data_IF_503148296398
#
_entry.id   IF_503148296398
#
_cell.length_a   1.000
_cell.length_b   1.000
_cell.length_c   1.000
_cell.angle_alpha   90.00
_cell.angle_beta   90.00
_cell.angle_gamma   90.00
#
_symmetry.space_group_name_H-M   'P 1'
#
loop_
_entity.id
_entity.type
_entity.pdbx_description
1 polymer ?
#
# COMPACT_ATOMS: atom_id res chain seq x y z
N UNK A 1 19.16 7.83 -8.82
CA UNK A 1 17.72 8.32 -8.87
C UNK A 1 18.04 9.85 -8.51
N UNK A 2 17.35 10.40 -9.11
CA UNK A 2 17.19 12.17 -8.05
C UNK A 2 15.46 12.27 -8.23
N UNK A 3 14.96 12.67 -7.05
CA UNK A 3 13.58 12.88 -6.25
C UNK A 3 13.86 14.20 -6.11
N UNK A 4 12.80 15.10 -6.02
CA UNK A 4 12.59 16.28 -5.27
C UNK A 4 11.07 16.32 -4.24
N UNK A 5 11.30 17.20 -3.27
CA UNK A 5 9.92 17.35 -2.48
C UNK A 5 8.84 18.15 -3.42
N UNK A 6 7.69 17.54 -3.45
CA UNK A 6 6.37 18.50 -3.93
C UNK A 6 6.05 19.90 -3.36
N UNK A 7 6.34 20.18 -1.86
CA UNK A 7 6.10 21.21 -1.77
C UNK A 7 7.14 22.21 -1.28
N UNK A 8 8.44 21.89 -2.16
CA UNK A 8 10.00 22.71 -2.01
C UNK A 8 10.53 22.21 -3.30
N UNK A 9 10.60 22.24 -4.46
CA UNK A 9 11.20 21.78 -5.97
C UNK A 9 12.88 22.15 -5.61
N UNK A 10 13.35 22.81 -4.76
CA UNK A 10 14.67 23.00 -4.70
C UNK A 10 15.10 22.04 -3.48
N UNK A 11 14.17 20.95 -2.55
CA UNK A 11 15.11 20.23 -2.10
C UNK A 11 14.76 18.56 -2.78
N UNK A 12 16.14 18.39 -2.82
CA UNK A 12 16.55 17.12 -4.19
C UNK A 12 16.78 16.31 -3.55
N UNK A 13 17.18 15.29 -3.32
CA UNK A 13 17.75 13.93 -2.72
C UNK A 13 17.94 12.69 -3.24
N UNK A 14 18.76 11.91 -3.53
CA UNK A 14 18.54 10.60 -4.00
C UNK A 14 17.92 9.56 -3.19
N UNK A 15 17.74 8.37 -3.90
CA UNK A 15 16.95 7.07 -3.69
C UNK A 15 17.70 6.89 -1.84
N UNK A 16 19.10 6.68 -1.78
CA UNK A 16 19.24 6.27 -0.33
C UNK A 16 18.94 7.07 0.58
N UNK A 17 18.80 8.77 0.59
CA UNK A 17 18.77 9.67 0.86
C UNK A 17 17.25 9.79 1.29
N UNK A 18 16.40 9.55 0.39
CA UNK A 18 14.90 9.73 0.58
C UNK A 18 14.19 8.30 1.39
N UNK A 19 14.89 7.34 1.34
CA UNK A 19 14.64 5.97 1.98
C UNK A 19 14.95 6.02 2.91
N UNK A 20 16.36 6.80 3.92
CA UNK A 20 16.49 6.84 5.16
C UNK A 20 16.02 8.50 6.01
N UNK A 21 15.19 9.01 5.02
CA UNK A 21 14.37 10.21 5.45
C UNK A 21 13.02 10.34 5.60
N UNK A 22 12.15 9.65 4.55
CA UNK A 22 11.47 9.61 4.58
C UNK A 22 10.57 10.61 3.68
N UNK A 23 10.36 11.68 4.89
CA UNK A 23 9.64 12.53 4.12
C UNK A 23 10.80 13.67 4.01
N UNK A 24 10.12 15.12 3.08
CA UNK A 24 10.63 15.99 2.74
C UNK A 24 10.29 17.10 3.83
N UNK A 25 10.60 18.36 3.80
CA UNK A 25 10.76 19.43 4.58
C UNK A 25 9.15 19.71 4.62
N UNK A 26 8.55 20.42 5.84
CA UNK A 26 7.22 20.72 5.44
C UNK A 26 6.44 19.37 5.56
N UNK A 27 6.59 18.06 5.82
CA UNK A 27 5.85 16.98 5.53
C UNK A 27 5.38 17.00 3.87
N UNK A 28 6.63 17.19 3.26
CA UNK A 28 6.21 17.09 1.48
C UNK A 28 6.90 15.45 1.00
N UNK A 29 5.77 15.27 0.04
CA UNK A 29 6.37 14.06 -0.48
C UNK A 29 7.60 13.66 -1.36
N UNK A 30 8.32 13.06 -1.30
CA UNK A 30 9.46 13.29 -2.58
C UNK A 30 8.78 12.59 -3.90
N UNK A 31 9.05 12.95 -4.94
CA UNK A 31 8.50 12.50 -6.69
C UNK A 31 9.87 12.37 -7.26
N UNK A 32 9.79 11.25 -8.13
CA UNK A 32 10.45 11.01 -9.30
C UNK A 32 11.02 12.33 -10.38
N UNK A 33 11.90 13.05 -9.98
CA UNK A 33 12.82 14.11 -11.11
C UNK A 33 12.49 13.56 -12.59
N UNK A 34 13.04 12.35 -12.76
CA UNK A 34 12.63 12.05 -14.30
C UNK A 34 11.77 10.47 -13.82
N UNK A 35 10.34 10.94 -14.82
CA UNK A 35 9.87 9.37 -15.03
C UNK A 35 10.17 8.40 -16.79
N UNK A 36 11.06 7.40 -16.59
CA UNK A 36 11.82 6.55 -17.35
C UNK A 36 10.27 6.41 -17.79
N UNK A 37 10.53 5.70 -19.22
CA UNK A 37 9.59 5.06 -20.10
C UNK A 37 10.29 4.04 -20.52
N UNK A 38 9.71 2.93 -21.51
CA UNK A 38 9.93 1.69 -21.82
C UNK A 38 9.66 2.12 -23.66
N UNK A 39 10.04 1.51 -24.46
CA UNK A 39 9.95 1.20 -25.60
C UNK A 39 8.72 0.27 -25.85
N UNK A 40 7.98 0.29 -27.14
CA UNK A 40 6.80 -1.01 -26.94
C UNK A 40 7.75 -2.16 -26.86
N UNK A 41 8.52 -2.65 -27.54
CA UNK A 41 9.40 -3.95 -27.53
C UNK A 41 10.12 -4.11 -26.54
N UNK A 42 10.47 -3.24 -25.54
CA UNK A 42 11.47 -3.51 -24.09
C UNK A 42 10.21 -3.76 -23.72
N UNK A 43 8.47 -2.93 -23.20
CA UNK A 43 7.51 -3.84 -22.84
C UNK A 43 7.12 -4.82 -22.82
N UNK A 44 7.22 -5.68 -24.23
CA UNK A 44 7.01 -7.58 -24.50
C UNK A 44 8.14 -7.97 -23.92
N UNK A 45 8.98 -7.48 -23.97
CA UNK A 45 10.53 -8.12 -23.56
C UNK A 45 10.21 -8.11 -21.49
N UNK A 46 9.93 -7.31 -21.41
CA UNK A 46 9.50 -7.33 -19.54
C UNK A 46 8.34 -8.17 -19.38
N UNK A 47 7.36 -7.84 -20.18
CA UNK A 47 6.27 -9.13 -20.19
C UNK A 47 6.41 -10.64 -19.69
N UNK A 48 7.51 -11.28 -20.97
CA UNK A 48 7.75 -12.28 -20.68
C UNK A 48 8.99 -12.83 -20.02
N UNK A 49 9.39 -12.02 -18.63
CA UNK A 49 10.48 -12.87 -18.12
C UNK A 49 9.30 -12.94 -16.99
N UNK A 50 9.97 -13.81 -15.68
CA UNK A 50 9.59 -14.33 -14.28
C UNK A 50 9.08 -12.60 -13.97
N UNK A 51 8.32 -12.61 -12.62
CA UNK A 51 8.13 -12.23 -11.43
C UNK A 51 8.93 -11.24 -11.33
N UNK A 52 10.31 -11.31 -10.94
CA UNK A 52 11.59 -10.72 -9.98
C UNK A 52 12.21 -10.19 -10.91
N UNK A 53 12.75 -10.95 -12.24
CA UNK A 53 13.52 -10.27 -12.91
C UNK A 53 13.05 -9.50 -13.39
N UNK A 54 11.59 -9.11 -14.01
CA UNK A 54 10.64 -8.01 -14.37
C UNK A 54 10.96 -7.15 -13.41
N UNK A 55 10.46 -7.23 -12.41
CA UNK A 55 10.46 -6.54 -11.71
C UNK A 55 12.03 -5.19 -10.43
N UNK A 56 13.06 -6.26 -11.00
CA UNK A 56 14.45 -5.48 -11.32
C UNK A 56 14.68 -4.73 -12.12
N UNK A 57 13.78 -4.88 -12.92
CA UNK A 57 14.41 -3.85 -14.45
C UNK A 57 13.85 -2.74 -14.24
N UNK A 58 12.30 -3.12 -13.76
CA UNK A 58 11.37 -1.79 -13.53
C UNK A 58 11.79 -0.89 -12.36
N UNK A 59 12.26 -1.61 -11.45
CA UNK A 59 13.11 -0.74 -9.99
C UNK A 59 14.27 -0.21 -10.73
N UNK A 60 15.28 -1.07 -11.40
CA UNK A 60 16.45 -0.31 -12.41
C UNK A 60 16.20 0.83 -12.70
N UNK A 61 15.28 1.18 -13.52
CA UNK A 61 14.57 2.13 -14.69
C UNK A 61 14.47 3.57 -13.71
N UNK A 62 13.83 3.26 -12.31
CA UNK A 62 14.42 4.66 -11.70
C UNK A 62 15.37 4.84 -10.22
N UNK A 63 15.99 3.57 -10.16
CA UNK A 63 17.04 3.93 -9.40
C UNK A 63 18.02 4.46 -10.27
N UNK A 64 18.43 4.60 -11.50
CA UNK A 64 19.45 4.29 -11.66
C UNK A 64 20.95 3.20 -11.92
N UNK A 65 22.18 4.14 -12.06
CA UNK A 65 23.16 3.92 -11.71
C UNK A 65 23.71 3.82 -9.81
N UNK A 66 22.33 4.26 -9.02
CA UNK A 66 22.82 4.15 -7.44
C UNK A 66 22.83 2.78 -7.13
N UNK A 67 22.78 1.74 -7.88
CA UNK A 67 22.71 0.56 -7.39
C UNK A 67 23.45 -0.46 -8.58
N UNK A 68 24.10 -1.27 -8.68
CA UNK A 68 24.18 -2.31 -9.70
C UNK A 68 22.92 -3.33 -9.63
N UNK A 69 22.48 -3.72 -10.74
CA UNK A 69 21.53 -4.39 -11.38
C UNK A 69 21.27 -5.61 -10.49
N UNK A 70 22.60 -5.94 -10.44
CA UNK A 70 22.94 -7.88 -9.41
C UNK A 70 22.09 -7.50 -7.83
N UNK A 71 22.59 -6.39 -7.78
CA UNK A 71 21.88 -6.14 -6.06
C UNK A 71 20.80 -5.95 -6.10
N UNK A 72 19.86 -4.74 -7.08
CA UNK A 72 18.70 -4.82 -6.99
C UNK A 72 17.55 -6.30 -7.30
N UNK A 73 18.26 -6.89 -8.43
CA UNK A 73 17.70 -8.08 -8.55
C UNK A 73 17.64 -9.31 -7.32
N UNK A 74 18.73 -9.64 -6.43
CA UNK A 74 18.72 -10.07 -5.58
C UNK A 74 18.48 -9.64 -4.07
N UNK A 75 18.08 -8.15 -4.38
CA UNK A 75 16.94 -7.63 -3.10
C UNK A 75 15.84 -7.65 -3.70
N UNK A 76 15.19 -8.24 -4.60
CA UNK A 76 13.96 -8.32 -5.00
C UNK A 76 12.95 -9.78 -5.26
N UNK A 77 14.36 -10.33 -5.29
CA UNK A 77 14.36 -12.02 -4.92
C UNK A 77 13.99 -12.26 -3.45
N UNK A 78 14.73 -11.20 -2.69
CA UNK A 78 14.20 -11.39 -1.43
C UNK A 78 13.17 -11.23 -0.56
N UNK A 79 12.94 -10.05 -1.20
CA UNK A 79 11.60 -9.26 -0.93
C UNK A 79 10.37 -10.14 -1.62
N UNK A 80 9.74 -10.28 -2.60
CA UNK A 80 9.20 -11.42 -3.35
C UNK A 80 9.22 -12.66 -3.49
N UNK A 81 8.78 -13.11 -2.47
CA UNK A 81 9.01 -15.04 -2.34
C UNK A 81 7.54 -15.05 -2.74
N UNK A 82 6.53 -14.65 -2.99
CA UNK A 82 5.15 -14.90 -3.12
C UNK A 82 4.39 -14.29 -4.48
N UNK A 83 3.47 -15.41 -5.35
CA UNK A 83 3.15 -15.01 -6.13
C UNK A 83 2.21 -13.09 -5.98
N UNK A 84 1.74 -12.75 -7.09
CA UNK A 84 0.45 -12.12 -7.47
C UNK A 84 -0.21 -12.59 -8.36
N UNK A 85 -1.01 -13.72 -7.86
CA UNK A 85 -2.01 -14.59 -9.62
C UNK A 85 -3.11 -13.42 -10.06
N UNK A 86 -3.04 -14.03 -11.08
CA UNK A 86 -4.62 -12.94 -12.14
C UNK A 86 -6.09 -14.29 -11.93
N UNK A 87 -6.60 -13.88 -10.61
CA UNK A 87 -7.70 -15.18 -10.93
C UNK A 87 -8.82 -14.13 -11.65
N UNK A 88 -9.53 -15.47 -12.75
CA UNK A 88 -10.88 -14.96 -13.27
C UNK A 88 -11.90 -15.00 -12.60
N UNK A 89 -13.05 -14.09 -12.44
CA UNK A 89 -14.49 -13.89 -11.66
C UNK A 89 -15.27 -13.92 -12.76
N UNK A 90 -15.10 -12.90 -13.94
CA UNK A 90 -15.97 -13.93 -14.74
C UNK A 90 -15.77 -13.29 -16.45
N UNK A 91 -16.42 -13.66 -17.68
CA UNK A 91 -15.55 -13.83 -18.62
C UNK A 91 -14.72 -12.39 -18.91
N UNK A 92 -14.99 -11.42 -18.40
CA UNK A 92 -14.20 -10.18 -18.93
C UNK A 92 -13.93 -9.27 -17.66
N UNK A 93 -13.56 -9.88 -16.36
CA UNK A 93 -13.29 -9.58 -15.41
C UNK A 93 -12.37 -10.76 -13.97
N UNK A 94 -11.57 -9.86 -13.75
CA UNK A 94 -10.30 -10.84 -13.16
C UNK A 94 -10.19 -9.81 -11.83
N UNK A 95 -9.66 -10.99 -10.90
CA UNK A 95 -8.69 -10.29 -9.61
C UNK A 95 -7.61 -10.77 -9.40
N UNK A 96 -6.36 -9.05 -9.24
CA UNK A 96 -5.54 -9.49 -9.58
C UNK A 96 -5.14 -9.57 -7.28
N UNK A 97 -5.06 -10.98 -6.96
CA UNK A 97 -4.47 -11.61 -5.87
C UNK A 97 -3.76 -10.72 -4.98
N UNK A 98 -3.60 -9.77 -4.28
CA UNK A 98 -2.10 -9.50 -3.83
C UNK A 98 -1.96 -9.82 -1.80
N UNK A 99 -2.36 -10.55 -1.63
CA UNK A 99 -2.58 -11.21 -0.61
C UNK A 99 -1.82 -12.65 0.01
N UNK A 100 -1.34 -12.99 -1.34
CA UNK A 100 -0.50 -14.05 -1.29
C UNK A 100 0.98 -13.95 0.16
N UNK A 101 1.51 -12.89 0.64
CA UNK A 101 2.54 -12.74 0.97
C UNK A 101 2.53 -12.90 2.38
N UNK A 102 3.23 -12.93 3.41
CA UNK A 102 3.49 -13.62 4.53
C UNK A 102 2.19 -12.63 5.71
N UNK A 103 1.60 -11.94 5.49
CA UNK A 103 0.57 -11.08 6.32
C UNK A 103 -1.01 -11.01 5.22
N UNK A 104 -1.12 -11.34 4.44
CA UNK A 104 -2.02 -12.14 3.91
C UNK A 104 -2.62 -10.58 2.92
N UNK A 105 -1.72 -9.66 2.18
CA UNK A 105 -1.96 -8.19 2.09
C UNK A 105 -0.74 -7.55 1.00
N UNK A 106 -1.17 -6.29 0.17
CA UNK A 106 -0.25 -6.09 -0.74
C UNK A 106 0.49 -5.62 -0.05
N UNK A 107 0.28 -4.91 1.01
CA UNK A 107 1.39 -3.64 1.86
C UNK A 107 3.23 -5.24 1.89
N UNK A 108 2.86 -6.34 1.91
CA UNK A 108 3.92 -7.12 2.13
C UNK A 108 5.03 -6.59 0.43
N UNK A 109 4.41 -6.39 -0.21
CA UNK A 109 5.16 -5.94 -1.90
C UNK A 109 6.09 -5.30 -1.48
N UNK A 110 5.92 -3.80 -0.69
CA UNK A 110 6.76 -2.58 -0.72
C UNK A 110 6.90 -2.93 0.54
N UNK A 111 6.34 -3.20 2.20
CA UNK A 111 7.35 -3.05 3.21
C UNK A 111 8.84 -4.51 3.33
N UNK A 112 8.58 -5.70 2.68
CA UNK A 112 9.42 -6.26 2.21
C UNK A 112 10.66 -5.61 1.42
N UNK A 113 10.36 -4.98 0.09
CA UNK A 113 11.09 -4.38 -0.68
C UNK A 113 12.37 -3.38 0.00
N UNK A 114 10.93 -2.49 0.99
CA UNK A 114 12.01 -1.79 1.48
C UNK A 114 12.53 -1.77 2.75
N UNK A 115 12.30 -2.94 3.28
CA UNK A 115 13.63 -3.39 4.82
C UNK A 115 14.81 -4.04 3.79
N UNK A 116 14.55 -4.63 2.65
CA UNK A 116 15.95 -4.94 2.00
C UNK A 116 16.70 -3.89 1.15
N UNK A 117 16.17 -2.67 0.90
CA UNK A 117 16.74 -1.89 0.42
C UNK A 117 17.42 -1.03 1.82
N UNK A 118 16.65 -0.90 2.82
CA UNK A 118 17.05 -0.05 4.03
C UNK A 118 18.21 -0.78 4.60
N UNK A 119 18.70 -1.88 4.58
CA UNK A 119 19.72 -2.90 5.45
C UNK A 119 20.87 -2.85 3.85
N UNK A 120 20.48 -2.65 2.58
CA UNK A 120 21.52 -2.10 1.90
C UNK A 120 22.13 -0.71 1.67
N UNK A 121 21.42 0.29 2.72
CA UNK A 121 21.60 1.57 2.46
C UNK A 121 22.24 1.74 4.00
N UNK A 122 21.54 1.32 5.15
CA UNK A 122 21.40 1.73 6.32
C UNK A 122 22.99 1.20 6.77
N UNK A 123 23.46 0.10 6.58
CA UNK A 123 24.32 -0.99 6.62
C UNK A 123 23.76 -1.36 8.28
N UNK A 124 24.92 -1.41 9.11
CA UNK A 124 24.71 -1.69 10.74
C UNK A 124 24.36 -0.62 11.57
N UNK A 125 23.80 0.77 10.84
CA UNK A 125 23.17 1.76 11.63
C UNK A 125 22.33 1.61 12.11
N UNK A 126 21.77 2.13 13.19
CA UNK A 126 20.60 2.14 14.01
C UNK A 126 19.24 2.69 13.71
N UNK A 127 18.52 1.90 12.93
CA UNK A 127 17.19 2.85 12.64
C UNK A 127 15.81 2.30 13.46
N UNK A 128 14.70 3.61 13.98
CA UNK A 128 13.30 3.37 14.45
C UNK A 128 12.50 3.56 13.59
N UNK A 129 11.76 2.28 12.91
CA UNK A 129 10.47 2.78 11.61
C UNK A 129 9.77 2.68 12.97
N UNK A 130 9.23 3.87 13.00
CA UNK A 130 7.45 4.21 13.58
C UNK A 130 6.55 4.59 12.74
N UNK A 131 5.80 3.74 12.67
CA UNK A 131 4.69 3.67 11.78
C UNK A 131 3.40 3.61 12.52
N UNK A 132 2.21 4.48 12.08
CA UNK A 132 0.60 4.25 12.15
C UNK A 132 0.35 3.25 11.56
N UNK A 133 -0.91 2.43 12.22
CA UNK A 133 -1.60 1.24 11.16
C UNK A 133 -2.96 1.79 11.33
N UNK A 134 -3.95 1.37 10.44
CA UNK A 134 -5.52 0.96 10.40
C UNK A 134 -5.67 -0.70 10.69
N UNK A 135 -4.35 -1.65 10.13
CA UNK A 135 -4.45 -3.15 10.47
C UNK A 135 -3.12 -3.30 9.67
N UNK A 136 -2.95 -3.47 8.07
CA UNK A 136 -2.43 -4.40 7.71
C UNK A 136 -1.20 -3.86 7.28
N UNK A 137 -1.40 -2.51 6.96
CA UNK A 137 0.40 -1.68 7.16
C UNK A 137 1.44 -2.38 8.71
N UNK A 138 0.52 -2.30 9.39
CA UNK A 138 1.53 -2.88 10.78
C UNK A 138 2.47 -4.18 10.83
N UNK A 139 1.32 -4.81 10.12
CA UNK A 139 1.70 -6.68 10.09
C UNK A 139 2.81 -6.57 8.96
N UNK A 140 2.59 -5.74 7.92
CA UNK A 140 3.11 -6.06 6.42
C UNK A 140 4.93 -5.38 7.30
N UNK A 141 4.74 -4.05 7.77
CA UNK A 141 6.11 -3.52 8.59
C UNK A 141 6.38 -4.44 9.43
N UNK A 142 5.95 -4.78 10.14
CA UNK A 142 6.35 -5.25 11.49
C UNK A 142 6.94 -6.79 11.27
N UNK A 143 6.55 -7.70 10.22
CA UNK A 143 7.05 -8.55 9.66
C UNK A 143 8.21 -8.72 9.09
N UNK A 144 8.23 -7.28 8.08
CA UNK A 144 9.45 -7.07 6.80
C UNK A 144 10.71 -6.39 7.81
N UNK A 145 10.42 -6.28 8.77
CA UNK A 145 11.63 -5.64 9.99
C UNK A 145 11.31 -6.55 10.54
N UNK A 146 11.40 -8.27 10.90
CA UNK A 146 11.20 -8.55 12.24
C UNK A 146 12.82 -8.96 12.32
N UNK A 147 13.15 -9.64 13.41
CA UNK A 147 14.62 -9.95 13.81
C UNK A 147 15.60 -9.46 12.67
N UNK A 148 15.74 -7.54 12.67
CA UNK A 148 16.66 -7.15 11.94
C UNK A 148 17.28 -6.08 12.96
N UNK A 149 19.08 -6.92 13.11
CA UNK A 149 19.86 -6.56 14.68
C UNK A 149 19.43 -4.82 14.92
N UNK A 150 19.74 -4.54 13.77
CA UNK A 150 19.90 -2.64 13.83
C UNK A 150 18.31 -2.16 13.47
N UNK A 151 17.46 -2.54 13.74
CA UNK A 151 16.22 -2.08 13.37
C UNK A 151 15.03 -2.46 14.31
N UNK A 152 14.63 -0.95 15.25
CA UNK A 152 13.51 -1.08 15.99
C UNK A 152 12.35 -1.20 15.03
N UNK A 153 11.04 -1.84 15.39
CA UNK A 153 10.02 -0.98 14.82
C UNK A 153 9.23 -0.45 16.10
N UNK A 154 8.10 0.36 15.91
CA UNK A 154 7.25 1.14 16.84
C UNK A 154 5.92 1.27 15.79
N UNK A 155 4.74 0.10 16.83
CA UNK A 155 3.62 0.38 15.49
C UNK A 155 2.63 1.11 16.26
N UNK A 156 2.19 2.01 15.85
CA UNK A 156 0.92 2.82 16.75
C UNK A 156 -0.54 2.23 16.00
N UNK A 157 -1.15 1.82 16.74
CA UNK A 157 -2.41 1.90 16.09
C UNK A 157 -4.53 2.06 17.35
N UNK A 158 -5.25 1.96 16.33
CA UNK A 158 -6.55 2.64 17.00
C UNK A 158 -6.76 2.07 18.16
N UNK A 159 -7.08 2.01 19.32
CA UNK A 159 -7.37 0.93 20.36
C UNK A 159 -8.77 0.89 20.08
N UNK A 160 -9.06 -0.82 20.48
CA UNK A 160 -10.20 -1.85 19.76
C UNK A 160 -10.80 -0.94 18.17
N UNK A 161 -9.75 -1.01 17.14
CA UNK A 161 -10.25 -0.29 15.66
C UNK A 161 -9.90 -0.91 14.92
N UNK A 162 -9.12 -2.28 15.21
CA UNK A 162 -8.70 -2.87 14.22
C UNK A 162 -9.22 -4.54 14.04
N UNK A 163 -9.26 -5.56 13.61
CA UNK A 163 -9.86 -6.60 13.25
C UNK A 163 -8.64 -7.16 14.30
N UNK A 164 -9.60 -8.83 15.03
CA UNK A 164 -8.97 -9.10 16.11
C UNK A 164 -7.60 -10.14 15.40
N UNK A 165 -7.45 -10.71 14.49
CA UNK A 165 -7.02 -11.14 13.26
C UNK A 165 -5.75 -10.40 12.73
N UNK A 166 -5.91 -9.14 12.52
CA UNK A 166 -4.92 -8.09 12.07
C UNK A 166 -4.25 -7.94 13.25
N UNK A 167 -5.12 -7.63 14.69
CA UNK A 167 -4.52 -7.23 15.99
C UNK A 167 -3.27 -8.32 16.59
N UNK A 168 -3.52 -9.68 16.55
CA UNK A 168 -2.85 -10.94 16.75
C UNK A 168 -1.61 -10.79 15.30
N UNK A 169 -2.16 -10.22 14.44
CA UNK A 169 -1.10 -10.95 13.21
C UNK A 169 0.29 -9.99 13.05
N UNK A 170 0.16 -8.94 14.31
CA UNK A 170 1.64 -7.81 14.44
C UNK A 170 1.81 -7.97 15.85
N UNK A 171 0.64 -7.46 17.06
CA UNK A 171 1.24 -8.00 18.50
C UNK A 171 1.35 -8.62 19.04
N UNK A 172 2.12 -9.90 18.45
CA UNK A 172 2.26 -11.19 19.43
C UNK A 172 3.71 -11.59 18.66
N UNK A 173 4.29 -10.77 18.14
CA UNK A 173 5.76 -10.96 17.44
C UNK A 173 7.19 -10.55 18.56
N UNK A 174 6.88 -9.46 19.46
CA UNK A 174 7.88 -9.36 20.45
C UNK A 174 9.26 -9.20 20.05
N UNK A 175 10.72 -9.53 20.42
CA UNK A 175 11.82 -8.52 19.92
C UNK A 175 11.86 -7.32 19.51
N UNK A 176 12.46 -7.42 18.54
CA UNK A 176 12.38 -5.74 17.97
C UNK A 176 11.45 -4.84 17.63
N UNK A 177 10.13 -5.88 17.74
CA UNK A 177 8.69 -5.30 17.62
C UNK A 177 8.44 -4.95 19.01
N UNK A 178 8.20 -3.86 18.75
CA UNK A 178 6.84 -2.66 19.90
C UNK A 178 5.79 -2.44 19.34
N UNK A 179 4.44 -2.79 19.69
CA UNK A 179 3.47 -1.92 19.62
C UNK A 179 2.67 -1.34 20.88
N UNK A 180 1.80 -0.54 19.99
CA UNK A 180 1.43 0.43 20.96
C UNK A 180 -0.19 0.63 20.24
N UNK A 181 -1.23 0.40 21.49
CA UNK A 181 -2.68 0.56 21.19
C UNK A 181 -2.59 2.60 21.63
N UNK A 182 -2.99 2.68 20.52
CA UNK A 182 -3.59 4.63 21.07
C UNK A 182 -5.29 4.44 21.11
N UNK A 183 -5.91 5.01 22.64
CA UNK A 183 -6.46 5.26 22.88
C UNK A 183 -6.97 6.77 22.06
N UNK A 184 -7.67 6.53 21.01
CA UNK A 184 -7.70 7.69 20.09
C UNK A 184 -8.26 6.75 18.52
N UNK A 185 -8.47 7.12 17.16
CA UNK A 185 -8.55 6.82 15.85
C UNK A 185 -7.05 6.94 14.91
N UNK A 186 -7.52 6.12 13.54
CA UNK A 186 -6.39 6.76 13.20
C UNK A 186 -5.50 7.91 13.34
N UNK A 187 -6.61 8.63 12.24
CA UNK A 187 -6.08 10.47 12.32
C UNK A 187 -5.22 10.46 13.15
N UNK A 188 -5.52 10.41 14.88
CA UNK A 188 -5.05 10.42 15.95
C UNK A 188 -3.43 10.01 15.50
N UNK A 189 -3.58 8.52 15.49
CA UNK A 189 -1.90 7.72 15.61
C UNK A 189 -1.00 8.52 14.46
N UNK A 190 -1.87 8.95 13.57
CA UNK A 190 -1.10 9.39 12.37
C UNK A 190 -0.36 11.15 12.93
N UNK A 191 -1.51 11.70 13.37
CA UNK A 191 -0.60 12.78 13.93
C UNK A 191 0.43 12.76 15.16
N UNK A 192 0.47 11.33 15.86
CA UNK A 192 1.57 11.24 16.87
C UNK A 192 2.46 10.89 16.12
N UNK A 193 2.60 10.31 15.05
CA UNK A 193 3.66 9.62 14.11
C UNK A 193 4.44 11.38 13.46
N UNK A 194 3.47 12.30 12.96
CA UNK A 194 4.01 13.09 12.19
C UNK A 194 4.79 14.18 13.30
N UNK A 195 4.35 14.19 14.44
CA UNK A 195 4.81 15.14 15.67
C UNK A 195 6.24 14.71 15.89
N UNK A 196 6.38 13.05 15.94
CA UNK A 196 7.78 12.82 16.43
C UNK A 196 8.96 13.03 15.36
N UNK A 197 8.27 13.19 13.88
CA UNK A 197 8.92 13.65 12.54
C UNK A 197 9.50 14.93 12.74
N UNK A 198 8.57 15.26 13.09
CA UNK A 198 9.00 17.43 13.95
C UNK A 198 9.56 17.68 14.78
N UNK A 199 10.16 16.49 16.20
CA UNK A 199 11.02 16.50 16.75
C UNK A 199 12.10 16.42 16.22
N UNK A 200 13.02 17.42 15.90
CA UNK A 200 14.20 17.15 15.42
C UNK A 200 15.40 15.79 16.51
N UNK A 201 15.34 16.10 17.81
CA UNK A 201 15.85 16.23 18.38
C UNK A 201 15.93 14.14 18.96
N UNK A 202 14.73 13.85 18.70
CA UNK A 202 14.19 12.60 18.68
C UNK A 202 14.61 11.66 17.86
N UNK A 203 14.37 12.31 16.36
CA UNK A 203 14.77 11.68 15.18
C UNK A 203 16.18 11.62 15.26
N UNK A 204 16.91 12.52 15.49
CA UNK A 204 18.16 12.39 15.09
C UNK A 204 19.08 11.19 16.28
N UNK A 205 18.72 11.23 17.24
CA UNK A 205 18.77 10.37 18.48
C UNK A 205 18.27 9.02 18.21
N UNK A 206 17.26 8.61 17.33
CA UNK A 206 16.97 7.08 17.81
C UNK A 206 16.96 6.62 15.85
N UNK A 207 17.61 7.83 15.23
CA UNK A 207 17.58 7.28 13.29
C UNK A 207 16.14 7.58 12.92
N UNK A 208 14.98 8.24 13.33
CA UNK A 208 13.67 7.91 12.54
C UNK A 208 13.02 8.05 12.00
N UNK A 209 12.58 6.91 11.32
CA UNK A 209 12.12 6.93 9.65
C UNK A 209 10.97 5.93 9.74
N UNK A 210 10.04 6.41 8.95
CA UNK A 210 8.50 5.50 8.65
C UNK A 210 8.63 4.32 7.69
N UNK A 211 7.91 3.44 7.91
CA UNK A 211 7.29 2.45 6.78
C UNK A 211 6.30 2.98 6.03
N UNK A 212 5.75 3.74 6.09
CA UNK A 212 4.43 3.98 5.12
C UNK A 212 4.41 4.64 3.68
N UNK A 213 3.36 4.24 2.72
CA UNK A 213 3.67 4.68 1.87
C UNK A 213 4.02 6.36 1.26
N UNK A 214 4.47 6.94 2.35
CA UNK A 214 4.82 8.03 2.42
C UNK A 214 6.21 7.76 1.80
N UNK A 215 7.21 7.05 2.05
CA UNK A 215 8.58 6.46 1.85
C UNK A 215 8.53 6.00 0.10
N UNK A 216 9.38 6.79 -0.77
CA UNK A 216 9.57 6.36 -1.97
C UNK A 216 10.12 4.72 -2.85
N UNK A 217 10.40 3.66 -1.57
CA UNK A 217 10.95 2.73 -1.46
C UNK A 217 9.12 1.73 -2.29
N UNK A 218 8.24 2.11 -1.05
CA UNK A 218 7.08 1.29 -0.70
C UNK A 218 6.48 1.93 -2.08
N UNK A 219 6.14 3.13 -2.50
CA UNK A 219 5.70 2.89 -4.01
C UNK A 219 6.28 2.75 -5.21
N UNK A 220 7.67 2.40 -5.10
CA UNK A 220 8.04 1.53 -6.26
C UNK A 220 8.18 0.10 -6.23
N UNK A 221 8.24 -0.42 -5.33
CA UNK A 221 7.79 -1.61 -5.42
C UNK A 221 6.27 -1.98 -5.68
N UNK A 222 5.37 -1.16 -5.71
CA UNK A 222 3.97 -1.62 -6.02
C UNK A 222 4.20 -1.43 -7.11
N UNK A 223 4.54 -0.82 -8.23
CA UNK A 223 4.47 -0.56 -9.64
C UNK A 223 4.88 -1.81 -10.26
N UNK A 224 5.40 -3.01 -9.11
CA UNK A 224 6.07 -4.36 -9.99
C UNK A 224 4.76 -5.18 -10.33
N UNK A 225 3.65 -5.12 -9.24
CA UNK A 225 2.62 -6.09 -9.37
C UNK A 225 1.40 -5.73 -10.83
N UNK A 226 1.70 -4.40 -10.71
CA UNK A 226 1.10 -3.98 -12.33
C UNK A 226 1.37 -5.09 -13.36
N UNK A 227 2.70 -4.42 -13.62
CA UNK A 227 3.40 -5.38 -14.68
C UNK A 227 2.98 -7.18 -14.86
N UNK A 228 3.20 -7.31 -13.82
CA UNK A 228 2.60 -8.98 -13.54
C UNK A 228 1.69 -9.55 -13.55
N UNK A 229 0.50 -8.64 -13.10
CA UNK A 229 -1.04 -8.57 -13.96
C UNK A 229 -1.12 -8.71 -15.00
N UNK A 230 -0.49 -7.26 -16.30
CA UNK A 230 -0.42 -7.69 -17.43
C UNK A 230 0.16 -8.68 -18.48
N UNK A 231 1.41 -9.52 -17.33
CA UNK A 231 1.77 -10.70 -18.15
C UNK A 231 1.00 -11.69 -18.14
N UNK A 232 0.14 -11.89 -16.97
CA UNK A 232 -0.67 -12.91 -17.13
C UNK A 232 -1.71 -13.03 -18.02
N UNK A 233 -2.48 -11.82 -18.59
CA UNK A 233 -3.20 -11.54 -19.33
C UNK A 233 -2.69 -11.81 -20.66
N UNK A 234 -4.37 -12.26 -21.50
CA UNK A 234 -3.72 -12.67 -23.23
C UNK A 234 -3.77 -11.26 -24.06
N UNK A 235 -3.20 -11.48 -24.93
CA UNK A 235 -2.97 -9.87 -25.19
C UNK A 235 -4.32 -8.91 -25.61
N UNK A 236 -5.47 -10.01 -26.32
CA UNK A 236 -6.91 -8.99 -26.45
C UNK A 236 -7.57 -8.52 -24.97
N UNK A 237 -7.36 -8.75 -23.93
CA UNK A 237 -7.34 -8.55 -22.91
C UNK A 237 -6.41 -7.26 -22.33
N UNK A 238 -4.94 -7.03 -22.97
CA UNK A 238 -4.39 -6.36 -22.42
C UNK A 238 -4.19 -4.83 -23.23
N UNK A 239 -5.10 -5.02 -24.27
CA UNK A 239 -4.96 -3.55 -25.10
C UNK A 239 -6.19 -2.84 -25.17
N UNK A 240 -7.53 -3.71 -23.95
CA UNK A 240 -8.44 -2.77 -23.62
C UNK A 240 -8.60 -3.05 -22.11
N UNK A 241 -7.62 -3.09 -21.28
CA UNK A 241 -7.64 -3.37 -19.58
C UNK A 241 -8.08 -2.27 -19.37
N UNK A 242 -9.17 -2.51 -18.23
CA UNK A 242 -9.21 -1.33 -17.25
C UNK A 242 -9.21 -1.91 -15.65
N UNK A 243 -8.32 -1.39 -14.98
CA UNK A 243 -7.78 -1.27 -13.68
C UNK A 243 -8.81 -0.21 -12.45
N UNK A 244 -9.65 -1.15 -11.57
CA UNK A 244 -10.24 -0.30 -10.28
C UNK A 244 -9.09 -0.85 -9.52
N UNK A 245 -8.69 0.32 -8.66
CA UNK A 245 -8.14 0.09 -7.08
C UNK A 245 -8.89 0.61 -6.24
N UNK A 246 -9.07 -0.37 -5.35
CA UNK A 246 -9.55 0.06 -3.62
C UNK A 246 -8.69 0.85 -2.92
N UNK A 247 -9.05 2.31 -3.11
CA UNK A 247 -8.81 3.10 -2.81
C UNK A 247 -8.67 4.10 -1.46
N UNK A 248 -7.68 3.94 -0.57
CA UNK A 248 -7.99 4.68 0.95
C UNK A 248 -7.12 5.69 0.88
N UNK A 249 -5.64 5.42 0.95
CA UNK A 249 -4.13 6.80 1.07
C UNK A 249 -3.29 7.03 -0.60
N UNK A 250 -4.43 6.42 -1.52
CA UNK A 250 -3.94 6.17 -2.89
C UNK A 250 -2.16 6.11 -3.40
N UNK A 251 -1.25 5.67 -2.25
CA UNK A 251 -0.20 5.29 -2.54
C UNK A 251 -0.50 3.72 -3.66
N UNK A 252 -1.45 2.88 -4.20
CA UNK A 252 -1.44 1.93 -4.70
C UNK A 252 -1.91 2.51 -6.25
N UNK A 253 -3.08 3.17 -6.73
CA UNK A 253 -3.62 3.95 -7.52
C UNK A 253 -1.68 4.45 -7.92
N UNK A 254 -1.51 5.32 -7.19
CA UNK A 254 -0.10 6.18 -7.61
C UNK A 254 0.45 5.50 -8.36
N UNK A 255 0.82 4.01 -7.85
CA UNK A 255 2.19 2.74 -8.47
C UNK A 255 1.56 2.46 -10.01
N UNK A 256 0.21 2.43 -9.60
CA UNK A 256 -0.64 1.50 -10.97
C UNK A 256 -0.62 2.96 -12.20
N UNK A 257 -0.53 3.85 -12.06
CA UNK A 257 -0.34 5.51 -12.92
C UNK A 257 1.40 5.24 -13.10
N UNK A 258 2.18 5.04 -11.69
CA UNK A 258 3.50 5.40 -12.85
C UNK A 258 3.77 3.97 -13.50
N UNK A 259 3.34 2.68 -13.48
CA UNK A 259 3.01 1.56 -14.51
C UNK A 259 2.67 2.28 -15.70
N UNK A 260 1.56 3.17 -15.80
CA UNK A 260 1.52 3.16 -17.01
C UNK A 260 2.46 4.66 -17.80
N UNK A 261 2.53 5.05 -16.54
CA UNK A 261 4.13 6.22 -17.51
C UNK A 261 4.97 5.76 -17.89
N UNK A 262 5.43 4.60 -17.25
CA UNK A 262 6.53 3.73 -17.91
C UNK A 262 6.68 3.12 -19.12
N UNK A 263 5.12 2.97 -19.55
CA UNK A 263 4.84 2.55 -20.77
C UNK A 263 3.75 1.13 -20.73
N UNK A 264 2.79 0.45 -19.71
CA UNK A 264 2.64 -0.56 -19.37
C UNK A 264 1.19 0.46 -20.28
N UNK A 265 0.79 -0.90 -20.92
CA UNK A 265 -0.62 -0.87 -21.95
C UNK A 265 -1.82 -0.98 -20.46
N UNK A 266 -2.29 -0.02 -20.06
CA UNK A 266 -3.49 0.50 -19.30
C UNK A 266 -4.45 1.44 -20.51
N UNK A 267 -5.63 0.85 -20.49
CA UNK A 267 -6.60 1.97 -21.32
C UNK A 267 -7.01 2.93 -19.79
N UNK A 268 -7.95 2.35 -19.04
CA UNK A 268 -7.99 3.36 -17.92
C UNK A 268 -8.06 2.50 -16.48
N UNK A 269 -7.79 3.71 -15.31
CA UNK A 269 -7.72 3.50 -14.13
C UNK A 269 -9.01 3.84 -13.59
N UNK A 270 -9.38 3.23 -12.29
CA UNK A 270 -10.97 3.46 -11.97
C UNK A 270 -10.26 3.38 -9.99
N UNK A 271 -10.43 4.92 -9.45
CA UNK A 271 -10.30 4.96 -7.87
C UNK A 271 -11.60 4.57 -7.36
N UNK A 272 -11.52 3.54 -7.01
CA UNK A 272 -12.93 3.08 -5.69
C UNK A 272 -12.60 2.99 -4.44
N UNK A 273 -13.32 3.94 -4.03
CA UNK A 273 -13.25 4.76 -2.24
C UNK A 273 -14.87 4.14 -1.71
N UNK A 274 -14.60 3.93 -0.23
CA UNK A 274 -15.94 3.61 0.55
C UNK A 274 -16.27 5.20 0.28
N UNK A 275 -17.19 5.26 1.54
CA UNK A 275 -18.07 6.49 1.84
C UNK A 275 -17.39 7.44 2.45
N UNK A 276 -15.95 7.47 2.62
CA UNK A 276 -14.63 8.46 2.73
C UNK A 276 -14.21 8.99 1.05
N UNK A 277 -15.07 9.36 0.67
CA UNK A 277 -15.73 10.20 -0.47
C UNK A 277 -14.44 11.47 -1.31
N UNK A 278 -13.74 11.86 -0.57
CA UNK A 278 -13.19 12.99 -0.64
C UNK A 278 -12.16 13.31 -2.29
N UNK A 279 -11.33 11.67 -2.70
CA UNK A 279 -11.27 11.96 -4.16
C UNK A 279 -12.53 11.99 -5.03
N UNK A 280 -13.37 10.90 -4.86
CA UNK A 280 -14.68 10.80 -6.21
C UNK A 280 -15.43 12.56 -5.87
N UNK A 281 -15.70 12.67 -4.88
CA UNK A 281 -16.43 14.43 -5.17
C UNK A 281 -15.45 15.41 -5.88
N UNK A 282 -14.16 15.36 -5.05
CA UNK A 282 -13.05 16.47 -6.16
C UNK A 282 -12.92 16.04 -7.48
N UNK A 283 -13.03 14.88 -8.14
CA UNK A 283 -12.93 14.42 -9.29
C UNK A 283 -14.39 14.82 -10.40
N UNK A 284 -15.34 14.84 -9.48
CA UNK A 284 -16.75 15.28 -9.79
C UNK A 284 -16.85 17.18 -9.87
N UNK A 285 -16.20 17.74 -8.96
CA UNK A 285 -16.60 18.92 -8.63
C UNK A 285 -15.71 19.70 -8.89
N UNK A 286 -14.20 19.60 -8.57
CA UNK A 286 -13.06 20.39 -9.11
C UNK A 286 -12.76 20.61 -7.44
N UNK A 287 -13.32 20.38 -6.33
CA UNK A 287 -13.40 21.40 -5.25
C UNK A 287 -12.79 20.22 -4.13
N UNK A 288 -12.27 20.65 -3.29
CA UNK A 288 -10.86 19.94 -2.21
C UNK A 288 -11.47 19.95 -0.93
N UNK A 289 -12.65 19.01 -0.66
CA UNK A 289 -13.70 19.69 0.92
C UNK A 289 -13.19 18.13 1.11
N UNK A 290 -12.36 17.79 2.31
CA UNK A 290 -12.61 16.26 3.11
C UNK A 290 -13.21 16.44 4.17
N UNK A 291 -14.35 15.42 4.51
CA UNK A 291 -15.41 14.86 5.45
C UNK A 291 -14.58 14.47 6.63
N UNK A 292 -15.09 14.56 7.77
CA UNK A 292 -14.78 13.70 8.85
C UNK A 292 -14.34 12.22 8.30
N UNK A 293 -13.62 11.15 9.07
CA UNK A 293 -13.46 9.95 8.48
C UNK A 293 -14.34 9.32 9.25
N UNK A 294 -14.96 8.81 7.92
CA UNK A 294 -16.00 7.25 8.64
C UNK A 294 -15.60 6.00 9.00
N UNK A 295 -16.20 5.59 9.68
CA UNK A 295 -15.64 4.15 9.56
C UNK A 295 -16.23 2.84 9.26
N UNK A 296 -16.05 2.20 8.06
CA UNK A 296 -16.89 1.40 7.11
C UNK A 296 -16.19 0.17 7.77
N UNK A 297 -16.88 -1.07 6.74
CA UNK A 297 -16.27 -2.69 6.61
C UNK A 297 -14.80 -2.68 5.71
N UNK A 298 -14.71 -1.50 5.09
CA UNK A 298 -13.20 -1.34 4.74
C UNK A 298 -12.10 -0.65 5.26
N UNK A 299 -12.12 -0.67 6.76
CA UNK A 299 -11.27 0.41 7.36
C UNK A 299 -9.61 0.67 6.89
N UNK A 300 -9.26 -0.35 6.03
CA UNK A 300 -8.28 -0.04 5.38
C UNK A 300 -8.19 1.26 4.52
N UNK A 301 -9.25 1.49 3.96
CA UNK A 301 -9.65 3.00 3.04
C UNK A 301 -10.33 3.53 3.75
N UNK A 302 -10.45 4.05 5.11
CA UNK A 302 -10.97 5.02 6.13
C UNK A 302 -10.14 6.17 5.97
N UNK A 303 -9.94 6.86 5.16
CA UNK A 303 -9.48 8.13 4.81
C UNK A 303 -9.78 8.93 3.89
N UNK A 304 -10.10 10.23 4.78
CA UNK A 304 -10.96 11.30 4.35
C UNK A 304 -9.83 12.14 3.42
N UNK A 305 -8.17 12.33 4.23
CA UNK A 305 -7.06 13.37 3.56
C UNK A 305 -6.24 12.07 3.18
N UNK A 306 -6.24 11.86 1.71
CA UNK A 306 -5.26 10.99 1.15
C UNK A 306 -3.72 11.44 1.07
N UNK A 307 -2.62 11.01 1.70
CA UNK A 307 -1.43 11.95 1.49
C UNK A 307 -0.87 11.76 0.31
N UNK A 308 -0.97 10.03 -0.33
CA UNK A 308 -0.66 10.38 -1.97
C UNK A 308 -1.83 11.15 -2.97
N UNK A 309 -2.46 11.70 -2.66
CA UNK A 309 -3.30 12.42 -3.70
C UNK A 309 -2.00 13.74 -4.81
N UNK A 310 -1.07 14.42 -4.00
CA UNK A 310 -0.35 14.83 -4.46
C UNK A 310 0.47 14.81 -5.63
N UNK A 311 1.06 13.31 -5.68
CA UNK A 311 1.86 12.47 -6.27
C UNK A 311 1.07 12.12 -7.52
N UNK A 312 -0.37 12.03 -7.45
CA UNK A 312 -0.96 11.59 -8.55
C UNK A 312 -1.28 12.69 -9.27
N UNK A 313 -1.81 13.89 -8.69
CA UNK A 313 -1.96 15.45 -9.15
C UNK A 313 -0.53 15.79 -10.28
N UNK A 314 0.34 15.60 -9.23
CA UNK A 314 1.67 15.95 -10.15
C UNK A 314 2.13 15.05 -11.12
N UNK A 315 1.89 13.69 -11.18
CA UNK A 315 2.00 12.87 -12.49
C UNK A 315 1.12 12.58 -13.80
N UNK A 316 -0.10 13.48 -13.01
CA UNK A 316 -1.28 13.74 -14.41
C UNK A 316 -0.47 14.82 -14.87
N UNK A 317 -0.13 16.15 -13.96
CA UNK A 317 0.06 17.57 -14.73
C UNK A 317 1.62 17.55 -15.88
N UNK A 318 2.59 16.39 -15.07
CA UNK A 318 3.58 16.19 -15.94
C UNK A 318 3.96 15.28 -17.20
N UNK A 319 2.49 14.77 -17.19
CA UNK A 319 2.39 13.78 -18.17
C UNK A 319 1.32 14.35 -19.64
N UNK A 320 0.64 15.61 -18.66
CA UNK A 320 -0.05 16.45 -19.47
C UNK A 320 -1.77 15.20 -19.64
N UNK A 321 -1.55 14.73 -18.88
CA UNK A 321 -3.05 13.98 -18.79
C UNK A 321 -4.17 14.81 -18.21
N UNK A 322 -5.63 14.34 -18.73
CA UNK A 322 -6.42 15.03 -18.31
C UNK A 322 -7.21 14.00 -17.07
N UNK A 323 -7.01 14.86 -15.41
CA UNK A 323 -7.64 14.48 -14.62
C UNK A 323 -9.22 13.47 -14.80
N UNK A 324 -10.05 14.40 -15.68
CA UNK A 324 -10.95 13.75 -16.03
C UNK A 324 -10.88 12.31 -16.54
N UNK A 325 -10.09 11.66 -16.82
CA UNK A 325 -9.73 10.50 -17.92
C UNK A 325 -9.83 9.38 -16.62
N UNK A 326 -9.15 9.69 -15.73
CA UNK A 326 -9.58 8.74 -13.86
C UNK A 326 -10.84 8.24 -13.78
N UNK A 327 -11.27 6.98 -14.12
CA UNK A 327 -12.72 7.07 -13.39
C UNK A 327 -12.63 6.62 -11.89
N UNK A 328 -13.65 6.85 -11.79
CA UNK A 328 -14.23 6.94 -9.83
C UNK A 328 -15.57 6.42 -9.53
N UNK A 329 -15.70 6.44 -8.19
CA UNK A 329 -16.66 6.00 -7.43
C UNK A 329 -16.66 5.24 -6.36
N UNK A 330 -17.71 5.55 -5.75
CA UNK A 330 -17.71 5.21 -4.58
C UNK A 330 -18.94 4.26 -3.71
N UNK A 331 -18.84 3.61 -2.90
CA UNK A 331 -19.76 2.30 -2.11
C UNK A 331 -19.64 2.74 -0.64
N UNK A 332 -21.00 2.25 -0.27
CA UNK A 332 -21.28 2.33 1.16
C UNK A 332 -21.38 0.88 1.60
N UNK A 333 -21.58 0.51 3.20
CA UNK A 333 -21.55 -0.79 3.63
C UNK A 333 -22.60 -2.07 2.83
N UNK A 334 -23.70 -1.17 2.90
CA UNK A 334 -24.72 -1.98 2.27
C UNK A 334 -24.08 -2.41 0.77
N UNK A 335 -24.11 -1.45 0.13
CA UNK A 335 -23.64 -2.29 -1.43
C UNK A 335 -22.41 -2.90 -1.48
N UNK A 336 -21.27 -2.89 -0.63
CA UNK A 336 -20.54 -3.52 -0.14
C UNK A 336 -20.53 -5.06 0.25
N UNK A 337 -21.62 -4.86 1.13
CA UNK A 337 -22.29 -6.48 1.33
C UNK A 337 -22.90 -7.33 0.22
N UNK A 338 -23.73 -6.42 -0.70
CA UNK A 338 -24.54 -6.62 -1.90
C UNK A 338 -23.32 -7.35 -2.73
N UNK A 339 -22.20 -5.96 -3.33
CA UNK A 339 -20.94 -6.84 -3.92
C UNK A 339 -20.28 -8.33 -3.47
N UNK A 340 -19.90 -8.29 -2.36
CA UNK A 340 -19.67 -9.35 -1.95
C UNK A 340 -20.13 -10.46 -1.86
N UNK A 341 -21.62 -10.50 -1.90
CA UNK A 341 -22.59 -11.28 -2.00
C UNK A 341 -22.68 -11.81 -3.19
N UNK A 342 -22.86 -10.78 -4.42
CA UNK A 342 -22.43 -10.88 -5.48
C UNK A 342 -20.99 -11.80 -6.21
N UNK A 343 -20.02 -11.66 -5.88
CA UNK A 343 -18.90 -12.21 -6.12
C UNK A 343 -18.93 -13.47 -5.81
N UNK A 344 -19.48 -13.29 -4.59
CA UNK A 344 -19.77 -15.12 -4.20
C UNK A 344 -20.28 -16.03 -4.46
N UNK A 345 -21.41 -15.45 -5.71
CA UNK A 345 -22.73 -16.19 -6.38
C UNK A 345 -21.77 -16.60 -7.59
N UNK A 346 -20.68 -15.89 -8.07
CA UNK A 346 -19.94 -16.34 -9.01
C UNK A 346 -18.89 -17.14 -9.01
N UNK A 347 -18.42 -17.51 -7.62
CA UNK A 347 -17.48 -18.49 -6.93
C UNK A 347 -16.25 -17.83 -6.40
N UNK A 348 -16.31 -16.78 -6.15
CA UNK A 348 -15.36 -15.85 -6.09
C UNK A 348 -15.53 -15.60 -4.65
N UNK A 349 -14.71 -15.94 -3.53
CA UNK A 349 -14.54 -14.96 -2.29
C UNK A 349 -13.63 -14.08 -2.10
N UNK A 350 -14.63 -13.16 -1.59
CA UNK A 350 -14.33 -11.79 -1.42
C UNK A 350 -13.94 -11.16 -0.46
N UNK A 351 -13.86 -9.78 0.01
CA UNK A 351 -13.33 -9.28 1.03
C UNK A 351 -14.04 -7.32 0.94
N UNK A 352 -14.51 -7.24 2.25
CA UNK A 352 -15.29 -5.65 1.82
C UNK A 352 -14.43 -4.11 0.59
N UNK A 353 -12.94 -4.95 0.74
CA UNK A 353 -12.17 -3.96 0.13
C UNK A 353 -11.88 -3.93 -1.48
N UNK A 354 -11.78 -4.85 -1.56
CA UNK A 354 -12.00 -5.50 -3.27
C UNK A 354 -13.14 -5.75 -3.87
N UNK A 355 -14.28 -5.70 -3.03
CA UNK A 355 -16.01 -5.65 -3.18
C UNK A 355 -15.85 -4.73 -4.39
N UNK A 356 -15.56 -3.34 -3.41
CA UNK A 356 -15.96 -1.69 -3.99
C UNK A 356 -15.09 -1.73 -5.20
N UNK A 357 -13.93 -1.91 -5.05
CA UNK A 357 -13.09 -2.43 -6.56
C UNK A 357 -14.19 -2.76 -7.80
N UNK A 358 -14.17 -4.15 -7.55
CA UNK A 358 -15.01 -5.05 -8.34
C UNK A 358 -16.49 -4.25 -8.48
N UNK A 359 -17.30 -3.68 -7.69
CA UNK A 359 -18.66 -3.26 -8.13
C UNK A 359 -18.37 -1.55 -8.96
N UNK A 360 -17.53 -0.99 -8.36
CA UNK A 360 -17.21 0.23 -9.11
C UNK A 360 -16.88 0.04 -10.46
N UNK A 361 -16.06 -0.87 -10.82
CA UNK A 361 -14.91 -1.55 -11.88
C UNK A 361 -16.49 -1.75 -13.15
N UNK A 362 -17.52 -2.87 -12.55
CA UNK A 362 -18.52 -3.60 -13.30
C UNK A 362 -19.35 -2.44 -13.59
N UNK A 363 -19.34 -1.37 -12.87
CA UNK A 363 -20.56 -0.27 -13.27
C UNK A 363 -19.91 0.69 -14.27
N UNK A 364 -18.55 0.33 -14.49
CA UNK A 364 -17.71 1.47 -15.71
C UNK A 364 -17.03 0.63 -16.64
N UNK A 365 -17.60 -0.57 -16.28
CA UNK A 365 -16.69 -1.46 -17.53
C UNK A 365 -17.62 -1.18 -18.73
N UNK A 366 -17.05 -0.62 -19.85
CA UNK A 366 -17.88 -0.68 -21.17
C UNK A 366 -17.34 -2.10 -21.75
N UNK A 367 -18.75 -2.76 -23.14
CA UNK A 367 -18.55 -3.67 -24.00
C UNK A 367 -17.36 -3.54 -24.80
N UNK A 368 -16.87 -5.21 -24.82
CA UNK A 368 -15.27 -5.33 -25.12
C UNK A 368 -13.83 -4.76 -24.51
N UNK A 369 -14.41 -4.17 -22.98
CA UNK A 369 -13.33 -4.19 -22.10
C UNK A 369 -12.91 -5.06 -21.60
N UNK A 370 -11.83 -5.19 -20.76
CA UNK A 370 -11.59 -6.17 -19.89
C UNK A 370 -10.74 -5.50 -18.49
N UNK A 371 -11.66 -6.05 -17.35
CA UNK A 371 -11.62 -5.48 -16.26
C UNK A 371 -10.74 -5.89 -15.21
N UNK A 372 -9.73 -5.32 -14.78
CA UNK A 372 -9.25 -6.27 -13.34
C UNK A 372 -9.19 -5.36 -12.13
N UNK A 373 -9.71 -5.92 -11.03
CA UNK A 373 -10.13 -5.16 -9.69
C UNK A 373 -8.96 -5.87 -8.75
N UNK A 374 -8.24 -5.09 -7.51
CA UNK A 374 -7.19 -5.44 -7.13
C UNK A 374 -7.61 -6.08 -5.85
N UNK A 375 -7.60 -7.15 -5.38
CA UNK A 375 -7.41 -7.92 -3.97
C UNK A 375 -6.00 -7.84 -3.42
N UNK A 376 -6.77 -6.86 -2.13
CA UNK A 376 -5.68 -5.54 -1.37
C UNK A 376 -5.28 -6.73 -0.26
N UNK A 377 -6.37 -7.39 -0.14
CA UNK A 377 -5.89 -8.08 1.14
C UNK A 377 -7.03 -9.72 1.49
N UNK A 378 -6.53 -11.08 1.99
CA UNK A 378 -7.30 -11.94 2.00
C UNK A 378 -8.17 -11.73 3.05
N UNK A 379 -9.47 -12.43 2.92
CA UNK A 379 -11.04 -12.50 3.12
C UNK A 379 -10.70 -12.92 4.64
N UNK A 380 -9.75 -13.85 4.88
CA UNK A 380 -10.01 -14.40 6.70
C UNK A 380 -9.22 -13.46 7.41
N UNK A 381 -8.91 -12.26 6.83
CA UNK A 381 -8.20 -10.89 7.61
C UNK A 381 -9.64 -10.18 8.24
N UNK A 382 -10.52 -10.53 7.88
CA UNK A 382 -11.75 -10.12 8.02
C UNK A 382 -13.21 -11.01 8.41
N UNK A 383 -12.51 -12.11 8.67
CA UNK A 383 -13.59 -13.55 8.91
C UNK A 383 -14.91 -12.99 9.62
N UNK A 384 -14.74 -12.63 10.55
CA UNK A 384 -16.02 -11.65 11.24
C UNK A 384 -17.04 -11.26 10.09
N UNK A 385 -16.50 -10.31 10.01
CA UNK A 385 -16.89 -9.67 8.77
C UNK A 385 -17.73 -10.48 7.66
N UNK A 386 -16.44 -10.93 6.72
CA UNK A 386 -17.22 -12.26 5.44
C UNK A 386 -18.17 -13.49 6.25
N UNK A 387 -17.48 -13.71 7.07
CA UNK A 387 -18.96 -14.95 7.45
C UNK A 387 -20.35 -14.37 7.80
N UNK A 388 -20.59 -13.64 8.09
CA UNK A 388 -22.00 -12.99 8.38
C UNK A 388 -22.64 -12.59 7.27
N UNK A 389 -21.55 -11.61 6.51
CA UNK A 389 -22.21 -11.40 4.97
C UNK A 389 -22.42 -12.90 4.26
N UNK A 390 -21.67 -13.65 3.94
CA UNK A 390 -21.99 -14.78 3.08
C UNK A 390 -21.98 -16.19 3.76
N UNK A 391 -22.72 -15.72 5.08
CA UNK A 391 -23.89 -17.17 5.85
C UNK A 391 -22.67 -18.25 5.40
N UNK A 392 -21.44 -18.46 5.88
CA UNK A 392 -20.29 -19.68 5.57
C UNK A 392 -19.58 -19.57 6.71
N UNK A 393 -18.52 -20.28 6.90
CA UNK A 393 -17.15 -20.43 7.82
C UNK A 393 -16.36 -19.96 6.74
N UNK A 394 -15.49 -19.67 7.00
CA UNK A 394 -13.87 -19.48 6.24
C UNK A 394 -12.88 -20.25 7.02
N UNK A 395 -12.01 -20.76 6.28
CA UNK A 395 -10.61 -21.72 6.94
C UNK A 395 -9.86 -20.50 7.17
N UNK A 396 -9.17 -20.78 8.31
CA UNK A 396 -7.80 -19.91 9.40
C UNK A 396 -6.96 -20.26 8.16
N UNK A 397 -6.28 -18.79 7.19
CA UNK A 397 -4.95 -19.51 6.79
C UNK A 397 -3.78 -19.57 7.74
N UNK A 398 -2.80 -20.42 7.33
CA UNK A 398 -1.83 -20.74 8.49
C UNK A 398 -1.14 -19.52 8.86
N UNK A 399 -0.54 -18.31 8.62
CA UNK A 399 -0.34 -17.01 8.74
C UNK A 399 -1.32 -16.62 10.16
N UNK A 400 -2.44 -16.63 10.13
CA UNK A 400 -3.71 -16.29 10.81
C UNK A 400 -3.35 -17.07 12.29
N UNK A 401 -3.38 -18.67 12.22
CA UNK A 401 -3.95 -19.47 12.85
C UNK A 401 -2.68 -19.95 14.10
N UNK A 402 -1.21 -19.73 13.00
CA UNK A 402 -0.14 -19.49 14.00
C UNK A 402 -0.15 -18.51 15.39
N UNK A 403 -1.01 -17.33 15.09
CA UNK A 403 -0.97 -16.22 15.93
C UNK A 403 -1.96 -15.81 16.66
N UNK A 404 -3.27 -16.74 16.61
CA UNK A 404 -4.97 -16.14 17.02
C UNK A 404 -4.57 -16.54 18.28
N UNK A 405 -3.85 -17.50 18.78
CA UNK A 405 -3.54 -17.97 20.13
C UNK A 405 -2.87 -17.04 21.12
N UNK A 406 -2.20 -16.47 20.71
CA UNK A 406 -0.94 -15.87 21.12
C UNK A 406 -1.48 -14.74 22.14
N UNK A 407 -0.40 -14.45 23.05
CA UNK A 407 -0.92 -12.81 23.93
C UNK A 407 -0.45 -12.02 23.14
N UNK A 408 -1.44 -10.60 23.60
CA UNK A 408 -0.92 -9.41 23.14
C UNK A 408 0.19 -9.10 23.80
N UNK A 409 1.32 -8.05 22.68
CA UNK A 409 2.40 -7.57 24.02
C UNK A 409 2.09 -6.27 23.86
N UNK A 410 1.07 -5.89 23.20
CA UNK A 410 0.32 -3.84 23.05
C UNK A 410 0.47 -2.85 24.26
N UNK A 411 0.99 -2.39 24.61
CA UNK A 411 0.71 -1.25 25.56
C UNK A 411 0.00 -0.49 25.24
N UNK A 412 -1.05 0.03 26.27
CA UNK A 412 -1.56 0.91 25.76
C UNK A 412 -1.34 2.61 26.11
N UNK A 413 -1.79 3.65 25.88
CA UNK A 413 -1.43 4.94 25.76
C UNK A 413 -2.32 5.66 25.31
N UNK A 414 -2.88 7.10 26.21
CA UNK A 414 -3.35 8.19 25.58
C UNK A 414 -2.83 8.87 24.41
N UNK A 415 -3.44 9.39 23.02
CA UNK A 415 -2.89 10.07 22.21
C UNK A 415 -2.64 11.80 22.51
N UNK A 416 -1.50 11.00 23.24
CA UNK A 416 -0.77 11.71 24.18
C UNK A 416 0.86 12.13 23.46
N UNK A 417 1.92 12.96 22.84
CA UNK A 417 3.08 12.83 22.36
C UNK A 417 4.11 13.02 23.39
N UNK A 418 3.87 13.01 24.42
CA UNK A 418 4.73 13.22 25.43
C UNK A 418 4.81 11.73 26.52
N UNK A 419 3.88 11.16 26.44
CA UNK A 419 3.87 9.86 26.38
C UNK A 419 4.39 8.88 25.45
N UNK A 420 4.42 9.10 24.32
CA UNK A 420 4.52 8.57 22.91
C UNK A 420 6.40 8.44 23.12
N UNK A 421 6.71 9.66 23.26
CA UNK A 421 8.07 10.37 23.53
C UNK A 421 9.14 9.59 24.52
N UNK A 422 8.30 9.39 25.66
CA UNK A 422 9.18 8.73 26.80
C UNK A 422 8.70 7.37 26.33
N UNK A 423 7.62 6.60 25.93
CA UNK A 423 7.94 5.02 25.59
C UNK A 423 9.18 4.51 24.46
N UNK A 424 9.27 5.67 23.65
CA UNK A 424 10.03 5.64 22.72
C UNK A 424 11.48 5.79 23.14
N UNK A 425 11.82 6.43 23.97
CA UNK A 425 13.17 6.52 24.78
C UNK A 425 13.51 5.95 25.74
N UNK A 426 12.17 4.74 26.05
CA UNK A 426 12.60 3.85 27.26
C UNK A 426 13.42 2.57 27.19
N UNK A 427 14.01 2.32 26.39
CA UNK A 427 14.24 0.70 25.79
C UNK A 427 15.80 1.33 25.47
N UNK A 428 16.61 2.28 25.64
CA UNK A 428 17.81 2.79 25.97
C UNK A 428 18.26 2.25 27.10
#
# INVERSE_FOLDING_TARGET
MKLYNLKDHNEQVNFAQALLQGLGRQQGLFFPHTLPSFERCEIDALLAQDFVTRSAHILAAYLGDEFPFDTILARVGAAFTFPAPVVPVSEDIAALELFHGPTLAFKDFGGRFMAQMLQQVAGDRPVTILTATSGDTGAAVAHAFYGLDNVQVVILYPYGKISPLQEKLFCTLGGNIRTVAIEGDFDACQALVKQAFDDVALRERLGLNSANSINISRLLAQICYYFEAVAQLPQAARNQLVIAVPSGNFGDLTAGLLAQSLGLPVKRFIAATNANDTVPRFLASGVWQPHATLATLSNAMDVSRPNNWPRVEELFRRREWPLGSLGYGTLNDAQTEEAMRALAALGYVSEPHAAIAYQVLRANLAPGEYGLFLGTAHPAKFAESVERILARALPLPPALAERAALPLLSQTLPADFSRLRRFLLADE
#
